data_IF_060559668171
#
_entry.id   IF_060559668171
#
_cell.length_a   1.000
_cell.length_b   1.000
_cell.length_c   1.000
_cell.angle_alpha   90.00
_cell.angle_beta   90.00
_cell.angle_gamma   90.00
#
_symmetry.space_group_name_H-M   'P 1'
#
loop_
_entity.id
_entity.type
_entity.pdbx_description
1 polymer ?
#
# COMPACT_ATOMS: atom_id res chain seq x y z
N UNK A 1 54.21 -20.45 29.98
CA UNK A 1 54.53 -19.97 31.06
C UNK A 1 53.19 -18.99 31.38
N UNK A 2 52.93 -18.43 32.86
CA UNK A 2 51.90 -17.97 34.17
C UNK A 2 52.08 -16.70 33.27
N UNK A 3 51.24 -15.85 33.30
CA UNK A 3 51.16 -14.43 33.45
C UNK A 3 49.70 -13.93 34.09
N UNK A 4 49.28 -13.98 35.65
CA UNK A 4 47.70 -13.56 35.90
C UNK A 4 47.97 -12.11 35.96
N UNK A 5 47.07 -11.56 35.72
CA UNK A 5 46.99 -10.31 36.43
C UNK A 5 45.04 -10.37 36.51
N UNK A 6 44.88 -10.32 37.95
CA UNK A 6 43.45 -9.59 38.79
C UNK A 6 43.45 -8.67 38.59
N UNK A 7 41.87 -7.84 38.13
CA UNK A 7 41.76 -6.66 38.74
C UNK A 7 40.25 -6.75 39.72
N UNK A 8 40.76 -6.55 40.54
CA UNK A 8 39.32 -6.25 41.85
C UNK A 8 39.16 -4.64 41.30
N UNK A 9 38.01 -4.33 41.37
CA UNK A 9 37.15 -2.93 41.37
C UNK A 9 35.97 -3.70 42.47
N UNK A 10 35.67 -2.72 43.05
CA UNK A 10 34.79 -2.85 44.76
C UNK A 10 33.22 -2.41 43.94
N UNK A 11 31.84 -2.85 44.67
CA UNK A 11 30.93 -2.83 44.64
C UNK A 11 31.10 -1.09 45.47
N UNK A 12 30.04 -0.23 44.70
CA UNK A 12 29.76 0.89 45.09
C UNK A 12 28.27 1.46 45.39
N UNK A 13 27.61 0.74 46.20
CA UNK A 13 26.35 0.98 46.73
C UNK A 13 26.25 2.23 46.76
N UNK A 14 25.33 2.89 45.98
CA UNK A 14 24.96 4.59 46.56
C UNK A 14 23.30 4.63 46.30
N UNK A 15 22.97 4.55 47.80
CA UNK A 15 21.26 4.62 47.67
C UNK A 15 21.43 6.01 48.85
N UNK A 16 20.80 7.39 48.61
CA UNK A 16 20.27 8.00 49.82
C UNK A 16 18.99 8.46 48.78
N UNK A 17 17.93 8.50 49.70
CA UNK A 17 16.31 9.38 49.55
C UNK A 17 16.42 10.42 49.76
N UNK A 18 15.33 10.85 49.21
CA UNK A 18 14.88 12.39 49.16
C UNK A 18 13.82 12.08 50.18
N UNK A 19 13.51 12.94 51.27
CA UNK A 19 12.54 12.91 52.31
C UNK A 19 11.13 13.22 51.88
N UNK A 20 10.12 12.42 52.12
CA UNK A 20 9.11 12.49 52.42
C UNK A 20 8.68 13.83 53.00
N UNK A 21 7.91 14.47 52.98
CA UNK A 21 7.31 15.74 54.63
C UNK A 21 5.92 15.47 54.31
N UNK A 22 5.70 14.65 55.70
CA UNK A 22 4.15 14.53 56.01
C UNK A 22 3.39 15.61 57.01
N UNK A 23 2.32 16.20 57.02
CA UNK A 23 1.35 16.39 58.01
C UNK A 23 1.41 17.73 59.46
N UNK A 24 0.41 18.57 58.41
CA UNK A 24 0.31 19.72 59.38
C UNK A 24 -1.13 19.58 59.44
N UNK A 25 -1.37 19.52 60.83
CA UNK A 25 -3.17 19.16 60.81
C UNK A 25 -3.89 20.60 62.01
N UNK A 26 -4.59 20.95 61.10
CA UNK A 26 -5.31 22.04 61.76
C UNK A 26 -6.73 21.38 62.30
N UNK A 27 -7.16 22.24 63.32
CA UNK A 27 -8.45 21.76 64.10
C UNK A 27 -9.76 22.10 63.76
N UNK A 28 -10.37 21.11 64.50
CA UNK A 28 -12.13 21.81 63.98
C UNK A 28 -12.70 22.36 65.36
N UNK A 29 -12.95 23.39 65.22
CA UNK A 29 -13.81 24.43 65.84
C UNK A 29 -15.39 24.72 65.28
N UNK A 30 -16.43 24.87 66.49
CA UNK A 30 -17.99 24.84 65.93
C UNK A 30 -18.56 26.24 66.46
N UNK A 31 -19.63 27.08 65.93
CA UNK A 31 -20.66 27.91 66.45
C UNK A 31 -20.84 29.02 65.55
N UNK A 32 -21.70 29.06 64.95
CA UNK A 32 -22.97 29.02 65.90
C UNK A 32 -24.71 30.17 65.79
N UNK A 33 -24.78 30.68 64.62
CA UNK A 33 -26.04 31.45 64.87
C UNK A 33 -26.21 31.35 62.96
N UNK A 34 -27.60 31.34 62.64
CA UNK A 34 -29.00 31.88 62.93
C UNK A 34 -29.43 33.55 61.99
N UNK A 35 -29.98 33.91 61.46
CA UNK A 35 -31.55 32.93 60.90
C UNK A 35 -31.85 33.91 59.86
N UNK A 36 -31.96 33.04 58.27
CA UNK A 36 -33.30 33.05 57.89
C UNK A 36 -34.26 34.18 57.66
N UNK A 37 -35.37 34.04 56.58
CA UNK A 37 -35.29 33.80 55.03
C UNK A 37 -35.88 34.22 54.03
N UNK A 38 -36.25 34.32 52.56
CA UNK A 38 -37.13 34.70 51.92
C UNK A 38 -36.61 35.29 50.15
N UNK A 39 -37.63 34.96 49.47
CA UNK A 39 -37.29 35.98 48.05
C UNK A 39 -36.76 35.23 47.19
N UNK A 40 -36.96 35.09 45.79
CA UNK A 40 -36.12 34.64 44.60
C UNK A 40 -36.09 35.55 43.88
N UNK A 41 -35.22 36.39 43.07
CA UNK A 41 -34.83 37.32 42.07
C UNK A 41 -35.43 36.68 40.87
N UNK A 42 -36.36 37.54 39.73
CA UNK A 42 -36.92 37.08 38.75
C UNK A 42 -35.47 36.39 37.18
N UNK A 43 -36.07 35.58 36.90
CA UNK A 43 -35.18 35.13 35.52
C UNK A 43 -34.53 36.37 34.74
N UNK A 44 -33.43 36.57 34.55
CA UNK A 44 -32.80 37.82 33.73
C UNK A 44 -32.68 36.87 32.33
N UNK A 45 -33.54 37.28 31.31
CA UNK A 45 -33.28 36.38 30.22
C UNK A 45 -31.66 36.86 29.46
N UNK A 46 -30.74 36.15 29.63
CA UNK A 46 -29.70 36.30 29.22
C UNK A 46 -29.93 35.96 27.27
N UNK A 47 -30.09 36.71 26.53
CA UNK A 47 -30.07 36.43 24.84
C UNK A 47 -28.79 35.42 24.73
N UNK A 48 -29.31 34.31 24.80
CA UNK A 48 -28.14 33.43 23.94
C UNK A 48 -27.75 33.43 22.91
N UNK A 49 -26.42 34.25 23.23
CA UNK A 49 -25.49 34.40 21.82
C UNK A 49 -25.68 33.62 20.73
N UNK A 50 -26.69 33.85 19.83
CA UNK A 50 -26.26 32.19 18.70
C UNK A 50 -25.23 32.95 17.81
N UNK A 51 -24.11 32.76 18.18
CA UNK A 51 -23.14 32.78 17.14
C UNK A 51 -22.92 31.41 15.74
N UNK A 52 -23.96 31.64 15.32
CA UNK A 52 -24.43 31.15 14.12
C UNK A 52 -23.11 31.70 12.88
N UNK A 53 -22.32 30.59 13.47
CA UNK A 53 -21.42 30.48 12.18
C UNK A 53 -21.49 29.86 11.16
N UNK A 54 -21.31 30.91 9.90
CA UNK A 54 -22.29 30.40 8.79
C UNK A 54 -21.64 28.69 8.43
N UNK A 55 -21.91 28.08 7.89
CA UNK A 55 -21.55 26.67 7.42
C UNK A 55 -20.26 26.59 6.52
N UNK A 56 -19.38 25.89 6.85
CA UNK A 56 -18.35 26.46 5.85
C UNK A 56 -18.35 26.43 4.02
N UNK A 57 -18.02 27.07 3.89
CA UNK A 57 -18.37 27.23 2.00
C UNK A 57 -17.10 25.96 1.48
N UNK A 58 -17.22 25.24 0.70
CA UNK A 58 -16.01 24.33 -0.35
C UNK A 58 -15.58 25.24 -1.31
N UNK A 59 -16.02 26.24 -1.71
CA UNK A 59 -15.15 27.63 -2.74
C UNK A 59 -13.90 28.48 -2.10
N UNK A 60 -12.91 28.38 -2.69
CA UNK A 60 -11.54 29.00 -2.25
C UNK A 60 -10.73 28.34 -1.90
N UNK A 61 -9.34 29.20 -1.36
CA UNK A 61 -7.97 27.91 -0.73
C UNK A 61 -8.52 28.09 1.10
N UNK A 62 -8.45 27.06 1.13
CA UNK A 62 -8.55 26.63 3.00
C UNK A 62 -7.32 26.45 3.54
N UNK A 63 -6.85 26.43 4.76
CA UNK A 63 -6.47 26.34 5.11
C UNK A 63 -6.38 25.35 6.92
N UNK A 64 -5.57 24.66 7.09
CA UNK A 64 -6.20 24.01 8.18
C UNK A 64 -4.35 22.97 8.43
N UNK A 65 -4.85 22.01 9.66
CA UNK A 65 -4.05 20.73 9.58
C UNK A 65 -4.33 19.43 8.86
N UNK A 66 -3.21 18.71 8.81
CA UNK A 66 -3.89 17.30 8.12
C UNK A 66 -2.99 16.20 8.71
N UNK A 67 -3.95 15.29 9.12
CA UNK A 67 -3.43 13.94 9.62
C UNK A 67 -3.31 12.87 8.56
N UNK A 68 -3.15 11.61 9.29
CA UNK A 68 -3.55 10.22 8.45
C UNK A 68 -4.45 9.31 9.49
N UNK A 69 -5.05 8.84 8.12
CA UNK A 69 -6.15 7.24 8.25
C UNK A 69 -5.88 6.04 7.38
N UNK A 70 -6.19 5.17 7.63
CA UNK A 70 -6.76 3.87 7.08
C UNK A 70 -7.98 3.78 7.03
N UNK A 71 -7.97 3.17 5.73
CA UNK A 71 -9.81 2.14 5.87
C UNK A 71 -9.33 0.71 6.43
N UNK A 72 -8.40 0.36 6.13
CA UNK A 72 -8.17 -0.94 6.96
C UNK A 72 -9.07 -1.90 6.42
N UNK A 73 -9.34 -2.02 4.57
CA UNK A 73 -10.03 -2.47 4.06
C UNK A 73 -11.30 -2.34 4.40
N UNK A 74 -11.91 -1.40 5.02
CA UNK A 74 -13.49 -1.13 4.84
C UNK A 74 -13.76 -0.11 4.11
N UNK A 75 -15.06 0.09 3.98
CA UNK A 75 -15.67 1.05 3.07
C UNK A 75 -15.97 2.47 4.02
N UNK A 76 -14.62 4.00 3.54
CA UNK A 76 -15.26 4.78 4.41
C UNK A 76 -16.83 5.41 3.72
N UNK A 77 -17.21 6.69 4.72
CA UNK A 77 -18.33 6.97 4.21
C UNK A 77 -19.12 7.57 2.54
N UNK A 78 -18.01 7.57 2.00
CA UNK A 78 -18.42 7.34 0.07
C UNK A 78 -18.57 6.34 -0.25
N UNK A 79 -19.17 5.75 0.27
CA UNK A 79 -19.50 3.85 0.41
C UNK A 79 -18.06 3.20 -0.88
N UNK A 80 -17.15 2.92 -0.81
CA UNK A 80 -15.66 2.78 -1.42
C UNK A 80 -14.60 2.02 -1.24
N UNK A 81 -14.44 0.98 -1.46
CA UNK A 81 -13.37 0.11 -1.17
C UNK A 81 -12.14 0.71 -1.37
N UNK A 82 -11.04 1.85 -1.06
CA UNK A 82 -9.98 2.22 -1.64
C UNK A 82 -8.79 1.09 -0.85
N UNK A 83 -7.43 1.45 -1.15
CA UNK A 83 -6.41 0.67 -0.72
C UNK A 83 -5.56 2.27 0.16
N UNK A 84 -5.40 2.25 0.98
CA UNK A 84 -5.02 2.75 1.52
C UNK A 84 -3.45 4.13 1.22
N UNK A 85 -2.72 3.12 0.54
CA UNK A 85 -1.55 3.82 -0.87
C UNK A 85 -2.66 4.50 -1.85
N UNK A 86 -4.07 4.60 -2.09
CA UNK A 86 -4.31 5.75 -2.83
C UNK A 86 -4.02 7.03 -2.00
N UNK A 87 -4.05 8.13 -2.94
CA UNK A 87 -3.85 9.17 -2.50
C UNK A 87 -6.20 9.78 -2.41
N UNK A 88 -6.15 9.72 -0.98
CA UNK A 88 -7.71 9.82 -0.68
C UNK A 88 -7.49 11.01 0.36
N UNK A 89 -8.76 11.70 0.95
CA UNK A 89 -9.22 12.50 1.73
C UNK A 89 -10.22 12.14 2.96
N UNK A 90 -10.10 12.36 3.63
CA UNK A 90 -11.68 12.72 4.60
C UNK A 90 -11.67 13.65 4.96
N UNK A 91 -12.76 14.04 4.81
CA UNK A 91 -13.39 15.92 5.23
C UNK A 91 -13.66 15.48 6.60
N UNK A 92 -13.36 16.30 6.89
CA UNK A 92 -14.19 17.36 8.43
C UNK A 92 -15.73 17.41 8.26
N UNK A 93 -16.60 16.69 9.40
CA UNK A 93 -18.14 16.43 9.19
C UNK A 93 -18.25 17.97 8.90
N UNK A 94 -17.86 19.01 9.48
CA UNK A 94 -18.78 20.19 9.59
C UNK A 94 -18.85 20.81 7.46
N UNK A 95 -18.08 19.98 6.87
CA UNK A 95 -17.54 20.43 5.59
C UNK A 95 -18.14 18.92 4.39
N UNK A 96 -17.81 17.57 5.35
CA UNK A 96 -18.39 16.59 4.95
C UNK A 96 -20.07 16.49 4.66
N UNK A 97 -21.06 16.71 5.96
CA UNK A 97 -22.02 16.79 6.01
C UNK A 97 -22.24 16.02 6.99
N UNK A 98 -23.63 15.24 7.03
CA UNK A 98 -24.10 14.46 7.52
C UNK A 98 -23.02 12.64 6.97
N UNK A 99 -22.55 12.15 8.01
CA UNK A 99 -21.42 11.31 8.11
C UNK A 99 -21.99 9.71 7.72
N UNK A 100 -23.60 9.49 8.33
CA UNK A 100 -24.25 8.01 7.98
C UNK A 100 -24.70 8.16 6.55
N UNK A 101 -23.91 8.96 5.97
CA UNK A 101 -25.20 9.74 4.27
C UNK A 101 -23.59 10.11 3.32
N UNK A 102 -23.69 10.11 2.60
CA UNK A 102 -23.32 10.09 1.59
C UNK A 102 -23.10 11.42 0.84
N UNK A 103 -21.57 12.06 1.12
CA UNK A 103 -21.63 13.24 0.80
C UNK A 103 -21.35 13.98 -0.69
N UNK A 104 -22.43 14.74 -0.94
CA UNK A 104 -22.28 15.33 -2.20
C UNK A 104 -20.67 15.74 -2.73
N UNK A 105 -19.90 16.02 -2.16
CA UNK A 105 -18.01 15.63 -2.10
C UNK A 105 -17.59 15.02 -2.31
N UNK A 106 -18.03 13.14 -2.16
CA UNK A 106 -17.59 12.29 -3.03
C UNK A 106 -17.01 12.12 -3.94
N UNK A 107 -16.05 11.08 -3.95
CA UNK A 107 -15.28 11.19 -5.74
C UNK A 107 -15.03 12.24 -6.49
N UNK A 108 -15.17 13.59 -5.09
CA UNK A 108 -14.31 15.32 -6.05
C UNK A 108 -12.90 14.96 -5.74
N UNK A 109 -11.88 15.90 -6.63
CA UNK A 109 -10.14 15.91 -6.44
C UNK A 109 -10.69 17.41 -5.45
N UNK A 110 -9.46 17.38 -4.34
CA UNK A 110 -8.79 18.11 -4.01
C UNK A 110 -7.03 18.29 -4.23
N UNK A 111 -6.73 20.06 -4.14
CA UNK A 111 -5.18 20.15 -4.41
C UNK A 111 -4.85 20.44 -3.07
N UNK A 112 -3.81 19.91 -2.24
CA UNK A 112 -3.18 20.25 -1.27
C UNK A 112 -1.73 20.27 -1.49
N UNK A 113 -1.25 21.41 -0.86
CA UNK A 113 -0.05 21.67 -0.53
C UNK A 113 0.58 21.81 1.37
N UNK A 114 1.52 21.07 0.92
CA UNK A 114 1.73 21.24 3.11
C UNK A 114 2.85 22.42 2.54
N UNK A 115 2.30 23.55 3.23
CA UNK A 115 3.24 24.65 3.49
C UNK A 115 4.61 24.71 4.13
N UNK A 116 4.67 23.94 4.59
CA UNK A 116 5.96 23.84 5.36
C UNK A 116 7.37 23.45 4.77
N UNK A 117 6.94 22.59 3.32
CA UNK A 117 7.85 21.79 2.35
C UNK A 117 7.29 22.06 0.86
N UNK A 118 6.29 22.70 0.31
CA UNK A 118 6.14 23.23 -0.92
C UNK A 118 5.38 21.99 -2.16
N UNK A 119 5.69 21.13 -1.05
CA UNK A 119 5.19 19.62 -1.74
C UNK A 119 3.46 19.68 -1.86
N UNK A 120 3.07 19.01 -2.82
CA UNK A 120 1.51 18.92 -3.41
C UNK A 120 0.71 17.54 -3.62
N UNK A 121 0.14 17.03 -3.89
CA UNK A 121 -0.63 16.05 -3.81
C UNK A 121 -2.51 16.45 -4.49
N UNK A 122 -2.63 15.86 -5.30
CA UNK A 122 -3.94 15.85 -5.64
C UNK A 122 -4.92 14.17 -4.91
N UNK A 123 -5.80 14.55 -4.38
CA UNK A 123 -6.66 13.03 -3.27
C UNK A 123 -7.76 13.19 -3.66
N UNK A 124 -8.26 12.23 -3.57
CA UNK A 124 -9.64 11.95 -4.40
C UNK A 124 -10.93 11.93 -2.49
N UNK A 125 -11.65 12.88 -2.48
CA UNK A 125 -12.94 12.61 -1.25
C UNK A 125 -13.42 11.38 -1.17
N UNK A 126 -13.40 10.88 -0.57
CA UNK A 126 -13.49 9.40 -0.55
C UNK A 126 -14.14 8.96 1.10
N UNK A 127 -14.06 9.42 2.16
CA UNK A 127 -14.37 9.42 4.07
C UNK A 127 -15.14 11.17 4.57
N UNK A 128 -15.43 10.42 5.71
CA UNK A 128 -15.48 11.67 6.44
C UNK A 128 -14.53 11.09 7.75
N UNK A 129 -14.02 12.48 8.32
CA UNK A 129 -13.34 12.83 9.82
C UNK A 129 -14.27 13.20 10.50
N UNK A 130 -15.01 12.65 11.39
CA UNK A 130 -15.98 13.18 12.95
C UNK A 130 -15.22 13.61 13.68
N UNK A 131 -13.29 13.38 13.92
CA UNK A 131 -12.78 13.86 14.78
C UNK A 131 -11.80 15.24 14.98
N UNK A 132 -12.01 15.39 13.65
CA UNK A 132 -11.10 16.40 12.87
C UNK A 132 -11.32 17.84 13.50
N UNK A 133 -10.08 18.04 13.83
CA UNK A 133 -10.31 19.93 14.80
C UNK A 133 -10.30 21.02 13.82
N UNK A 134 -11.27 21.83 13.10
CA UNK A 134 -11.44 22.83 12.34
C UNK A 134 -11.73 22.81 11.29
N UNK A 135 -12.95 23.38 10.96
CA UNK A 135 -13.81 23.24 9.43
C UNK A 135 -13.02 22.79 8.11
N UNK A 136 -11.80 22.78 8.38
CA UNK A 136 -11.10 22.84 7.09
C UNK A 136 -9.86 21.71 7.28
N UNK A 137 -10.07 21.50 8.03
CA UNK A 137 -9.26 19.88 8.68
C UNK A 137 -9.15 18.63 7.58
N UNK A 138 -8.15 18.53 7.41
CA UNK A 138 -8.32 16.85 6.50
C UNK A 138 -7.42 15.73 6.92
N UNK A 139 -8.24 14.86 7.05
CA UNK A 139 -7.32 13.57 7.37
C UNK A 139 -6.88 12.98 5.91
N UNK A 140 -5.37 12.42 5.51
CA UNK A 140 -4.97 12.13 4.55
C UNK A 140 -4.49 10.35 4.64
N UNK A 141 -5.09 10.15 3.39
CA UNK A 141 -4.79 8.49 3.51
C UNK A 141 -3.00 8.41 3.63
N UNK A 142 -3.17 7.33 3.79
CA UNK A 142 -1.67 6.95 3.96
C UNK A 142 -0.62 7.23 2.57
N UNK A 143 -1.09 7.31 1.82
CA UNK A 143 -0.56 7.24 0.20
C UNK A 143 -0.77 8.94 -0.09
N UNK A 144 -1.94 9.39 0.33
CA UNK A 144 -1.49 11.26 0.57
C UNK A 144 -0.62 11.72 1.43
N UNK A 145 -0.71 11.36 2.28
CA UNK A 145 0.16 11.86 3.36
C UNK A 145 2.04 11.46 3.04
N UNK A 146 2.10 10.70 2.73
CA UNK A 146 3.70 10.03 2.08
C UNK A 146 3.14 10.65 1.00
N UNK A 147 3.03 11.30 0.41
CA UNK A 147 3.51 12.52 -1.10
C UNK A 147 4.16 14.04 -0.52
N UNK A 148 3.10 14.40 0.55
CA UNK A 148 3.14 16.09 1.28
C UNK A 148 4.14 15.90 2.54
N UNK A 149 4.33 14.52 3.17
CA UNK A 149 4.64 14.82 4.61
C UNK A 149 5.79 14.07 4.93
N UNK A 150 6.03 13.73 6.17
CA UNK A 150 6.96 12.86 6.97
C UNK A 150 6.05 12.61 8.21
N UNK A 151 6.05 10.89 8.58
CA UNK A 151 5.23 10.15 9.62
C UNK A 151 5.80 10.80 10.41
N UNK A 152 7.26 11.06 10.81
CA UNK A 152 7.76 11.76 12.46
C UNK A 152 6.83 12.96 12.55
N UNK A 153 6.61 13.97 11.92
CA UNK A 153 5.62 15.15 12.18
C UNK A 153 4.60 14.77 12.94
N UNK A 154 3.40 13.58 12.46
CA UNK A 154 2.10 13.86 12.77
C UNK A 154 1.19 14.76 11.98
N UNK A 155 1.57 16.00 12.11
CA UNK A 155 0.36 16.33 11.88
C UNK A 155 1.26 17.92 11.08
N UNK A 156 0.46 17.47 9.42
CA UNK A 156 1.16 19.08 8.58
C UNK A 156 0.26 19.93 8.80
N UNK A 157 0.82 20.94 8.40
CA UNK A 157 0.19 22.46 8.29
C UNK A 157 0.07 22.29 6.54
N UNK A 158 -0.73 22.83 6.49
CA UNK A 158 -0.93 22.38 4.69
C UNK A 158 -2.45 24.13 4.13
N UNK A 159 -2.73 24.07 3.27
CA UNK A 159 -3.32 24.62 2.09
C UNK A 159 -4.01 23.91 1.20
N UNK A 160 -5.21 24.09 0.74
CA UNK A 160 -5.78 23.08 -0.14
C UNK A 160 -7.03 23.97 -0.55
N UNK A 161 -7.55 23.45 -1.99
CA UNK A 161 -8.78 23.55 -2.49
C UNK A 161 -9.32 22.50 -3.10
N UNK A 162 -10.60 22.38 -3.62
CA UNK A 162 -11.57 21.73 -4.54
C UNK A 162 -10.64 22.36 -5.81
N UNK A 163 -10.51 21.19 -6.82
CA UNK A 163 -10.57 21.08 -7.83
C UNK A 163 -11.69 21.54 -8.69
N UNK A 164 -11.88 21.81 -9.53
CA UNK A 164 -13.22 22.24 -10.96
C UNK A 164 -13.79 20.92 -10.98
N UNK A 165 -15.22 20.74 -10.85
CA UNK A 165 -16.11 19.32 -11.65
C UNK A 165 -15.71 18.98 -12.45
N UNK A 166 -15.55 19.79 -13.67
CA UNK A 166 -14.56 19.51 -15.16
C UNK A 166 -13.43 18.71 -14.97
N UNK A 167 -12.47 18.73 -13.99
CA UNK A 167 -11.57 17.90 -13.24
C UNK A 167 -11.56 16.41 -13.17
N UNK A 168 -10.79 15.79 -15.15
CA UNK A 168 -10.58 14.30 -14.71
C UNK A 168 -9.46 13.81 -14.12
N UNK A 169 -8.80 13.26 -13.96
CA UNK A 169 -7.55 12.66 -13.48
C UNK A 169 -7.62 11.84 -15.12
N UNK A 170 -6.31 12.49 -15.76
CA UNK A 170 -5.56 11.21 -16.36
C UNK A 170 -5.05 10.22 -15.56
N UNK A 171 -5.14 8.65 -15.86
CA UNK A 171 -4.58 7.94 -15.10
C UNK A 171 -5.64 7.36 -13.71
N UNK A 172 -6.59 5.41 -14.22
CA UNK A 172 -8.05 6.03 -13.56
C UNK A 172 -7.46 4.73 -12.10
N UNK A 173 -8.10 5.57 -11.57
CA UNK A 173 -7.52 4.60 -9.69
C UNK A 173 -8.64 3.47 -10.08
N UNK A 174 -7.33 2.63 -8.93
CA UNK A 174 -7.28 0.54 -9.09
C UNK A 174 -8.78 0.91 -7.85
N UNK A 175 -9.97 1.22 -8.06
CA UNK A 175 -10.92 0.34 -7.01
C UNK A 175 -10.67 -1.11 -6.63
N UNK A 176 -10.61 -1.54 -5.52
CA UNK A 176 -10.72 -2.72 -4.98
C UNK A 176 -12.02 -3.11 -5.49
N UNK A 177 -12.65 -4.04 -6.32
CA UNK A 177 -13.84 -4.38 -6.28
C UNK A 177 -13.72 -6.03 -5.39
N UNK A 178 -14.48 -5.02 -4.60
CA UNK A 178 -15.22 -6.01 -3.12
C UNK A 178 -15.46 -7.87 -3.40
N UNK A 179 -15.43 -8.48 -2.55
CA UNK A 179 -15.44 -10.21 -2.18
C UNK A 179 -16.58 -10.50 -2.99
N UNK A 180 -16.62 -10.88 -4.71
CA UNK A 180 -17.45 -11.02 -5.22
C UNK A 180 -18.05 -12.51 -4.35
N UNK A 181 -19.41 -12.64 -4.35
CA UNK A 181 -20.18 -13.23 -3.35
C UNK A 181 -20.93 -14.72 -5.15
N UNK A 182 -19.98 -15.23 -5.66
CA UNK A 182 -20.39 -16.17 -6.09
C UNK A 182 -21.50 -17.46 -6.22
N UNK A 183 -22.76 -16.63 -6.07
CA UNK A 183 -23.93 -17.63 -6.29
C UNK A 183 -23.46 -19.03 -7.04
N UNK A 184 -23.19 -20.18 -6.22
CA UNK A 184 -22.72 -21.83 -6.56
C UNK A 184 -24.39 -22.11 -7.34
N UNK A 185 -24.81 -21.87 -8.79
CA UNK A 185 -26.12 -22.99 -9.36
C UNK A 185 -25.53 -23.86 -9.30
N UNK A 186 -26.00 -25.14 -8.11
CA UNK A 186 -25.16 -26.35 -8.29
C UNK A 186 -26.33 -27.04 -9.23
N UNK A 187 -26.27 -27.31 -10.70
CA UNK A 187 -27.01 -27.70 -11.50
C UNK A 187 -26.45 -29.51 -11.50
N UNK A 188 -27.06 -30.26 -10.71
CA UNK A 188 -26.97 -31.83 -10.56
C UNK A 188 -27.18 -32.57 -11.98
N UNK A 189 -26.61 -32.95 -12.87
CA UNK A 189 -26.97 -33.44 -14.18
C UNK A 189 -26.60 -35.26 -13.76
N UNK A 190 -27.29 -36.05 -14.13
CA UNK A 190 -26.94 -38.03 -13.75
C UNK A 190 -26.26 -38.69 -14.69
N UNK A 191 -25.46 -39.45 -14.51
CA UNK A 191 -24.83 -40.36 -15.24
C UNK A 191 -25.97 -41.28 -16.11
N UNK A 192 -25.69 -41.32 -17.35
CA UNK A 192 -25.89 -42.64 -18.23
C UNK A 192 -24.62 -43.30 -19.15
N UNK A 193 -24.50 -44.20 -19.14
CA UNK A 193 -23.07 -45.00 -19.84
C UNK A 193 -23.51 -46.39 -21.04
N UNK A 194 -22.80 -45.74 -21.95
CA UNK A 194 -22.70 -46.80 -23.05
C UNK A 194 -20.74 -46.86 -23.12
N UNK A 195 -20.18 -48.66 -23.69
CA UNK A 195 -19.17 -48.25 -23.72
C UNK A 195 -19.02 -48.58 -25.40
N UNK A 196 -17.92 -48.34 -26.28
CA UNK A 196 -17.83 -49.52 -27.42
C UNK A 196 -16.18 -49.06 -27.42
N UNK A 197 -15.13 -49.71 -27.79
CA UNK A 197 -13.80 -49.72 -28.37
C UNK A 197 -14.04 -49.94 -29.90
N UNK A 198 -12.59 -49.91 -30.42
CA UNK A 198 -12.64 -49.47 -32.14
C UNK A 198 -11.20 -49.55 -32.34
N UNK A 199 -10.57 -50.05 -33.53
CA UNK A 199 -9.09 -50.51 -33.51
C UNK A 199 -8.85 -49.75 -34.89
N UNK A 200 -7.85 -49.14 -34.79
CA UNK A 200 -6.78 -48.81 -36.09
C UNK A 200 -6.65 -48.73 -37.55
N UNK A 201 -6.97 -47.93 -38.23
CA UNK A 201 -6.15 -48.34 -39.75
C UNK A 201 -5.65 -46.58 -40.40
N UNK A 202 -4.77 -46.96 -41.02
CA UNK A 202 -3.55 -45.83 -41.60
C UNK A 202 -3.61 -46.91 -43.22
N UNK A 203 -2.94 -46.75 -44.52
CA UNK A 203 -3.13 -45.67 -44.53
C UNK A 203 -3.81 -45.15 -46.48
N UNK A 204 -3.00 -44.25 -46.91
CA UNK A 204 -3.36 -44.17 -48.80
C UNK A 204 -3.38 -43.11 -49.40
N UNK A 205 -2.54 -42.30 -49.98
CA UNK A 205 -2.08 -41.12 -51.36
C UNK A 205 -3.53 -40.88 -52.13
N UNK A 206 -3.30 -39.41 -52.64
CA UNK A 206 -3.92 -38.94 -53.88
C UNK A 206 -3.31 -38.25 -54.31
N UNK A 207 -3.70 -38.01 -55.79
CA UNK A 207 -3.05 -36.87 -56.24
C UNK A 207 -4.10 -36.21 -57.76
N UNK A 208 -3.23 -35.31 -58.78
CA UNK A 208 -2.51 -34.72 -58.88
C UNK A 208 -2.62 -33.78 -59.66
N UNK A 209 -1.78 -32.29 -60.02
CA UNK A 209 -2.04 -31.27 -61.18
C UNK A 209 -2.93 -30.05 -61.02
N UNK A 210 -2.73 -28.73 -61.15
CA UNK A 210 -2.16 -28.33 -62.13
C UNK A 210 -2.07 -26.80 -62.49
N UNK A 211 -0.89 -26.14 -63.15
CA UNK A 211 -0.52 -24.82 -63.41
C UNK A 211 -1.39 -23.30 -63.68
N UNK A 212 -1.38 -22.33 -62.90
CA UNK A 212 -1.38 -20.86 -63.39
C UNK A 212 -0.56 -20.46 -65.26
N UNK A 213 -0.95 -19.30 -65.64
CA UNK A 213 -0.79 -18.64 -66.61
C UNK A 213 -1.54 -17.19 -66.80
N UNK A 214 -0.95 -16.20 -65.96
CA UNK A 214 -0.59 -14.98 -67.12
C UNK A 214 -1.18 -14.43 -68.50
N UNK A 215 -0.70 -13.32 -68.83
CA UNK A 215 0.24 -11.88 -68.93
C UNK A 215 -0.73 -10.67 -68.36
N UNK A 216 -0.76 -9.55 -68.37
CA UNK A 216 0.03 -8.75 -69.03
C UNK A 216 0.37 -7.17 -68.58
N UNK A 217 1.47 -6.17 -68.68
CA UNK A 217 1.40 -4.95 -68.60
C UNK A 217 1.10 -3.91 -70.10
N UNK A 218 0.98 -2.62 -69.44
CA UNK A 218 2.21 -1.54 -69.57
C UNK A 218 2.09 -0.38 -68.61
N UNK A 219 3.14 0.44 -68.83
CA UNK A 219 3.56 1.45 -68.21
C UNK A 219 4.48 2.27 -68.93
N UNK A 220 4.78 3.42 -68.83
CA UNK A 220 4.70 4.59 -66.99
C UNK A 220 3.41 6.12 -67.76
N UNK A 221 3.49 6.56 -66.64
CA UNK A 221 3.28 7.81 -66.80
C UNK A 221 3.39 8.97 -64.96
N UNK A 222 3.95 10.10 -65.26
CA UNK A 222 4.82 10.62 -64.29
C UNK A 222 4.20 11.83 -63.53
N UNK A 223 3.14 11.80 -62.35
CA UNK A 223 2.58 12.84 -61.33
C UNK A 223 2.74 12.95 -60.68
N UNK A 224 3.43 13.81 -59.50
CA UNK A 224 4.00 13.91 -58.50
C UNK A 224 3.31 14.78 -57.18
N UNK A 225 2.50 13.03 -56.07
CA UNK A 225 1.71 14.12 -55.30
C UNK A 225 2.54 13.65 -53.76
N UNK A 226 2.24 14.42 -53.16
CA UNK A 226 3.12 14.57 -51.90
C UNK A 226 2.42 13.55 -50.90
N UNK A 227 2.20 12.86 -50.74
CA UNK A 227 1.52 11.77 -49.65
C UNK A 227 2.38 11.84 -48.22
N UNK A 228 2.05 12.68 -47.41
CA UNK A 228 1.81 12.94 -46.17
C UNK A 228 2.37 11.65 -45.21
N UNK A 229 3.59 11.47 -44.91
CA UNK A 229 3.38 9.82 -44.18
C UNK A 229 2.94 10.49 -42.33
N UNK A 230 1.49 9.55 -42.66
CA UNK A 230 0.61 9.61 -41.29
C UNK A 230 1.25 7.97 -40.66
N UNK A 231 1.75 9.31 -39.49
CA UNK A 231 2.43 8.42 -38.31
C UNK A 231 1.75 7.82 -37.37
N UNK A 232 1.51 6.73 -37.23
CA UNK A 232 0.95 5.88 -36.22
C UNK A 232 1.63 5.84 -35.00
N UNK A 233 1.44 7.33 -34.12
CA UNK A 233 1.82 7.02 -32.65
C UNK A 233 0.98 5.97 -31.93
N UNK A 234 1.67 5.35 -31.47
CA UNK A 234 1.17 3.88 -30.72
C UNK A 234 1.00 4.72 -29.15
N UNK A 235 0.19 5.12 -28.93
CA UNK A 235 -0.47 6.12 -27.42
C UNK A 235 0.66 5.21 -26.37
N UNK A 236 1.15 6.09 -25.73
CA UNK A 236 2.15 5.27 -24.45
C UNK A 236 0.61 4.71 -23.29
N UNK A 237 1.09 3.43 -22.91
CA UNK A 237 0.05 2.73 -21.45
C UNK A 237 0.41 3.87 -20.46
N UNK A 238 -0.70 4.27 -20.31
CA UNK A 238 -0.71 4.98 -18.57
C UNK A 238 -0.41 4.67 -17.36
N UNK A 239 1.04 3.78 -17.39
CA UNK A 239 1.05 3.26 -15.55
C UNK A 239 2.60 4.18 -15.18
N UNK A 240 3.59 4.04 -16.26
CA UNK A 240 4.95 4.17 -15.81
C UNK A 240 5.24 5.40 -14.86
N UNK A 241 5.27 7.30 -15.52
CA UNK A 241 5.60 7.54 -14.77
C UNK A 241 5.75 7.83 -13.40
N UNK A 242 4.66 7.84 -12.22
CA UNK A 242 4.42 7.69 -11.25
C UNK A 242 5.30 6.55 -10.36
N UNK A 243 5.42 5.41 -10.92
CA UNK A 243 6.35 4.45 -10.61
C UNK A 243 7.69 4.29 -10.55
N UNK A 244 8.02 4.88 -11.69
CA UNK A 244 9.25 5.56 -11.87
C UNK A 244 9.53 6.71 -10.85
N UNK A 245 8.67 7.55 -10.56
CA UNK A 245 8.62 8.55 -9.97
C UNK A 245 8.96 8.04 -8.45
N UNK A 246 8.35 7.12 -7.67
CA UNK A 246 8.52 6.49 -5.97
C UNK A 246 9.24 5.77 -5.89
N UNK A 247 10.40 4.89 -6.60
CA UNK A 247 11.01 3.72 -7.15
C UNK A 247 12.16 4.91 -7.05
N UNK A 248 12.63 6.30 -7.89
CA UNK A 248 13.40 7.00 -7.86
C UNK A 248 13.50 7.66 -6.62
N UNK A 249 12.80 8.14 -6.20
CA UNK A 249 12.77 8.67 -4.86
C UNK A 249 12.84 7.74 -3.38
N UNK A 250 12.50 6.77 -3.69
CA UNK A 250 13.00 5.63 -2.52
C UNK A 250 14.89 5.09 -2.54
N UNK A 251 15.08 5.89 -3.62
CA UNK A 251 16.58 5.64 -4.32
C UNK A 251 16.84 4.02 -4.70
N UNK A 252 16.03 3.51 -4.91
CA UNK A 252 16.83 2.02 -5.29
C UNK A 252 17.15 2.24 -6.64
N UNK A 253 18.16 1.62 -6.76
CA UNK A 253 18.73 0.81 -7.85
C UNK A 253 19.15 -0.15 -8.28
N UNK A 254 19.12 -1.35 -7.53
CA UNK A 254 19.49 -2.77 -7.45
C UNK A 254 18.21 -3.25 -8.31
N UNK A 255 18.21 -4.85 -8.40
CA UNK A 255 16.49 -5.39 -9.14
C UNK A 255 16.07 -4.29 -10.40
N UNK A 256 17.07 -3.85 -11.07
CA UNK A 256 16.40 -3.19 -12.47
C UNK A 256 15.39 -2.08 -12.04
N UNK A 257 15.33 -1.73 -11.13
CA UNK A 257 13.94 -0.97 -10.55
C UNK A 257 14.28 0.30 -10.99
N UNK A 258 15.30 1.07 -11.35
CA UNK A 258 15.18 2.24 -11.79
C UNK A 258 14.52 2.27 -13.51
N UNK A 259 14.99 1.17 -14.23
CA UNK A 259 14.44 1.19 -15.24
C UNK A 259 12.82 0.40 -15.66
N UNK A 260 12.34 -0.21 -14.61
CA UNK A 260 11.53 -0.88 -14.40
C UNK A 260 11.68 -1.98 -15.45
N UNK A 261 13.10 -2.67 -14.80
CA UNK A 261 13.74 -4.00 -15.99
C UNK A 261 13.08 -5.34 -15.12
N UNK A 262 12.67 -6.21 -16.14
CA UNK A 262 11.82 -7.26 -15.61
C UNK A 262 13.47 -8.31 -15.43
N UNK A 263 13.61 -8.19 -13.60
CA UNK A 263 14.36 -9.43 -13.32
C UNK A 263 13.96 -11.02 -13.63
N UNK A 264 14.88 -11.03 -14.25
CA UNK A 264 14.83 -12.67 -15.06
C UNK A 264 15.70 -13.67 -14.16
N UNK A 265 15.03 -15.00 -15.10
CA UNK A 265 15.90 -16.51 -14.23
C UNK A 265 15.86 -16.24 -12.55
N UNK A 266 14.60 -15.84 -12.34
CA UNK A 266 14.19 -15.84 -11.02
C UNK A 266 14.23 -17.28 -10.54
N UNK A 267 15.22 -17.82 -9.70
CA UNK A 267 14.19 -19.35 -8.67
C UNK A 267 13.43 -18.58 -7.44
N UNK A 268 12.58 -18.91 -7.40
CA UNK A 268 11.31 -19.07 -6.61
C UNK A 268 11.28 -20.31 -5.73
N UNK A 269 12.09 -19.78 -4.32
CA UNK A 269 11.71 -20.98 -2.98
C UNK A 269 10.85 -20.14 -2.37
N UNK A 270 10.84 -21.11 -0.73
CA UNK A 270 9.82 -20.48 -0.33
C UNK A 270 10.12 -20.94 1.10
N UNK A 271 9.74 -20.07 1.58
CA UNK A 271 9.92 -20.26 3.72
C UNK A 271 8.84 -20.06 4.34
N UNK A 272 8.77 -20.11 5.42
CA UNK A 272 7.46 -19.96 6.64
C UNK A 272 8.03 -19.13 7.82
N UNK A 273 7.26 -18.17 8.01
CA UNK A 273 7.75 -16.39 8.91
C UNK A 273 7.64 -17.26 10.29
N UNK A 274 8.00 -18.42 10.93
CA UNK A 274 7.69 -18.85 12.05
C UNK A 274 8.75 -20.55 12.00
N UNK A 275 9.79 -20.24 11.65
CA UNK A 275 10.41 -21.74 11.60
C UNK A 275 12.11 -21.82 11.65
N UNK A 276 12.50 -22.55 13.20
CA UNK A 276 13.88 -22.43 13.16
C UNK A 276 14.65 -23.26 11.78
N UNK A 277 14.00 -23.84 10.96
CA UNK A 277 14.71 -24.37 9.93
C UNK A 277 14.76 -22.88 8.60
N UNK A 278 14.17 -22.09 8.96
CA UNK A 278 13.78 -21.23 7.66
C UNK A 278 14.61 -19.83 8.59
N UNK A 279 15.21 -19.98 9.84
CA UNK A 279 15.74 -19.10 10.36
C UNK A 279 15.23 -17.84 10.78
N UNK A 280 13.69 -17.69 10.71
CA UNK A 280 12.65 -17.04 10.77
C UNK A 280 11.89 -16.97 12.53
N UNK A 281 11.16 -16.18 12.98
CA UNK A 281 10.37 -15.93 14.23
C UNK A 281 9.52 -15.55 14.85
N UNK A 282 8.28 -15.09 13.06
CA UNK A 282 7.17 -14.38 13.57
C UNK A 282 7.42 -12.74 13.48
N UNK A 283 8.56 -12.37 13.51
CA UNK A 283 8.74 -10.72 13.51
C UNK A 283 9.48 -10.93 12.24
N UNK A 284 9.45 -10.13 10.79
CA UNK A 284 9.91 -9.88 9.49
C UNK A 284 11.31 -8.74 9.68
N UNK A 285 12.42 -9.30 8.64
CA UNK A 285 13.20 -8.15 8.74
C UNK A 285 12.74 -6.58 8.34
N UNK A 286 12.16 -6.93 7.97
CA UNK A 286 10.79 -5.14 7.74
C UNK A 286 10.60 -4.81 9.30
N UNK A 287 10.63 -5.41 10.24
CA UNK A 287 10.58 -4.85 11.30
C UNK A 287 8.82 -5.21 11.97
N UNK A 288 7.93 -5.53 11.30
CA UNK A 288 6.74 -5.97 11.66
C UNK A 288 6.16 -7.34 12.32
N UNK A 289 4.91 -8.00 12.33
CA UNK A 289 4.74 -9.01 12.65
C UNK A 289 4.12 -9.42 11.54
N UNK A 290 4.60 -11.37 11.05
CA UNK A 290 3.81 -11.50 10.20
C UNK A 290 3.50 -13.14 10.02
N UNK A 291 2.61 -13.18 9.41
CA UNK A 291 2.25 -15.00 9.46
C UNK A 291 2.39 -15.81 8.24
N UNK A 292 1.99 -17.01 8.34
CA UNK A 292 2.39 -17.87 6.68
C UNK A 292 0.97 -17.52 5.97
N UNK A 293 -0.10 -16.28 6.23
CA UNK A 293 -1.16 -15.73 5.20
C UNK A 293 -0.54 -14.74 4.32
N UNK A 294 0.18 -13.87 5.18
CA UNK A 294 1.00 -12.86 4.88
C UNK A 294 1.38 -12.83 3.27
N UNK A 295 1.11 -11.55 2.38
CA UNK A 295 0.99 -11.79 1.13
C UNK A 295 2.49 -11.28 0.71
N UNK A 296 3.51 -12.04 1.40
CA UNK A 296 5.02 -11.11 1.08
C UNK A 296 5.76 -12.39 0.23
N UNK A 297 7.05 -11.91 0.06
CA UNK A 297 8.02 -12.82 -0.64
C UNK A 297 9.40 -11.82 0.07
N UNK A 298 10.39 -12.83 0.08
CA UNK A 298 12.04 -12.17 0.63
C UNK A 298 12.88 -11.82 -0.94
N UNK A 299 13.56 -10.97 -0.82
CA UNK A 299 15.10 -10.27 -1.40
C UNK A 299 16.43 -10.75 -0.94
N UNK A 300 16.86 -10.88 -1.76
CA UNK A 300 18.57 -10.59 -1.35
C UNK A 300 18.95 -9.60 -0.03
N UNK A 301 19.28 -10.04 0.62
CA UNK A 301 19.55 -9.15 1.68
C UNK A 301 20.41 -8.23 1.21
N UNK A 302 22.05 -8.94 0.81
CA UNK A 302 23.41 -8.18 0.57
C UNK A 302 22.83 -7.37 -0.70
N UNK A 303 22.00 -7.38 -1.46
CA UNK A 303 21.63 -6.50 -2.73
C UNK A 303 20.75 -5.25 -1.93
N UNK A 304 19.97 -5.79 -1.23
CA UNK A 304 19.15 -4.64 0.19
C UNK A 304 19.85 -3.77 0.71
N UNK A 305 21.02 -4.29 1.24
CA UNK A 305 21.73 -3.50 2.18
C UNK A 305 23.04 -2.60 1.18
N UNK A 306 23.08 -3.22 0.47
CA UNK A 306 24.28 -2.37 -0.24
C UNK A 306 23.96 -1.83 -1.18
N UNK A 307 22.54 -1.47 -2.01
CA UNK A 307 21.62 -0.45 -2.30
C UNK A 307 22.16 0.68 -1.43
N UNK A 308 22.38 1.11 -0.09
CA UNK A 308 22.35 1.70 0.84
C UNK A 308 23.43 1.89 1.54
N UNK A 309 24.69 1.49 1.15
CA UNK A 309 26.01 1.36 1.80
C UNK A 309 26.32 0.44 3.33
N UNK A 310 25.29 -0.31 3.29
CA UNK A 310 24.54 -1.31 4.35
C UNK A 310 24.00 -0.62 5.48
N UNK A 311 23.26 0.15 5.14
CA UNK A 311 22.50 0.91 6.42
C UNK A 311 21.07 0.19 6.33
N UNK A 312 20.93 -0.25 6.98
CA UNK A 312 19.48 -1.31 7.69
C UNK A 312 17.96 -0.15 7.18
N UNK A 313 18.22 0.82 8.14
CA UNK A 313 16.82 1.61 8.00
C UNK A 313 16.85 2.58 6.83
N UNK A 314 17.62 3.21 6.53
CA UNK A 314 17.68 3.48 4.61
C UNK A 314 17.07 1.84 3.79
N UNK A 315 17.63 1.13 4.22
CA UNK A 315 17.44 -0.48 2.98
C UNK A 315 15.57 -0.65 3.25
N UNK A 316 15.41 -0.72 4.33
CA UNK A 316 14.48 -1.48 4.87
C UNK A 316 13.05 -0.16 4.55
N UNK A 317 13.36 0.84 5.32
CA UNK A 317 12.45 2.13 4.52
C UNK A 317 12.04 2.15 2.88
N UNK A 318 13.45 1.59 1.93
CA UNK A 318 13.33 1.58 0.61
C UNK A 318 12.60 0.68 0.14
N UNK A 319 12.73 -0.48 0.85
CA UNK A 319 12.12 -1.81 0.05
C UNK A 319 10.98 -2.55 0.55
N UNK A 320 10.72 -2.00 2.19
CA UNK A 320 9.49 -3.17 2.79
C UNK A 320 7.89 -2.62 2.33
N UNK A 321 7.08 -3.58 2.11
CA UNK A 321 5.71 -3.62 1.43
C UNK A 321 6.18 -3.05 -0.17
N UNK A 322 7.34 -3.14 -0.71
CA UNK A 322 7.18 -3.04 -2.02
C UNK A 322 6.59 -4.13 -3.09
N UNK A 323 5.72 -3.46 -3.61
CA UNK A 323 4.53 -4.69 -4.46
C UNK A 323 5.53 -4.69 -5.77
N UNK A 324 5.83 -6.40 -5.81
CA UNK A 324 6.73 -7.26 -7.03
C UNK A 324 5.20 -7.48 -7.61
N UNK A 325 5.31 -7.42 -9.42
CA UNK A 325 4.80 -8.44 -9.94
C UNK A 325 5.50 -9.82 -10.17
N UNK A 326 5.13 -10.86 -9.70
CA UNK A 326 6.09 -12.23 -10.25
C UNK A 326 5.25 -13.10 -10.99
N UNK A 327 5.70 -13.58 -12.11
CA UNK A 327 5.27 -14.11 -13.24
C UNK A 327 5.88 -16.00 -13.30
N UNK A 328 5.19 -16.74 -13.73
CA UNK A 328 6.06 -17.88 -13.21
C UNK A 328 6.68 -18.47 -15.24
N UNK A 329 7.33 -19.40 -15.78
CA UNK A 329 7.74 -19.98 -16.46
C UNK A 329 6.18 -20.18 -17.29
N UNK A 330 5.16 -21.13 -16.57
CA UNK A 330 3.83 -20.69 -17.62
C UNK A 330 2.88 -19.90 -17.40
N UNK A 331 3.37 -17.85 -16.85
CA UNK A 331 2.95 -17.11 -17.50
C UNK A 331 1.76 -16.36 -16.37
N UNK A 332 1.89 -17.39 -15.52
CA UNK A 332 0.98 -17.58 -13.88
C UNK A 332 1.33 -16.76 -13.47
N UNK A 333 0.54 -15.38 -12.62
CA UNK A 333 1.37 -14.55 -11.85
C UNK A 333 0.55 -13.45 -10.58
N UNK A 334 1.21 -13.89 -9.81
CA UNK A 334 1.09 -13.29 -8.70
C UNK A 334 1.68 -11.89 -8.10
N UNK A 335 0.58 -11.06 -7.39
CA UNK A 335 1.57 -9.94 -6.69
C UNK A 335 1.99 -10.64 -5.00
N UNK A 336 2.48 -9.67 -4.98
CA UNK A 336 3.10 -9.93 -3.18
C UNK A 336 4.19 -8.31 -2.71
N UNK A 337 4.34 -8.33 -1.65
CA UNK A 337 5.09 -7.23 -1.21
C UNK A 337 6.43 -7.63 -0.61
N UNK A 338 7.54 -7.51 -0.82
CA UNK A 338 8.74 -7.13 -0.15
C UNK A 338 8.41 -7.49 1.59
N UNK A 339 8.29 -8.32 1.98
CA UNK A 339 7.90 -8.68 3.17
C UNK A 339 9.15 -8.62 4.23
N UNK A 340 10.21 -9.50 3.94
CA UNK A 340 11.42 -10.04 4.53
C UNK A 340 12.73 -10.04 3.57
N UNK A 341 14.00 -10.50 4.48
CA UNK A 341 15.01 -10.21 3.95
C UNK A 341 15.74 -11.96 3.43
N UNK A 342 15.78 -12.20 1.93
CA UNK A 342 16.52 -13.69 1.97
C UNK A 342 17.74 -13.57 1.93
N UNK A 343 18.24 -14.86 2.75
CA UNK A 343 19.87 -14.90 2.98
C UNK A 343 20.59 -15.44 2.02
N UNK A 344 21.59 -14.78 1.48
CA UNK A 344 22.32 -14.55 0.26
C UNK A 344 22.68 -16.08 0.22
N UNK A 345 23.21 -17.16 1.55
CA UNK A 345 23.63 -18.20 1.48
C UNK A 345 22.48 -19.45 0.52
N UNK A 346 21.37 -19.13 0.21
CA UNK A 346 20.79 -19.41 -0.49
C UNK A 346 20.16 -18.87 -1.84
N UNK A 347 20.31 -17.39 -1.84
CA UNK A 347 20.59 -16.80 -3.19
C UNK A 347 21.22 -17.42 -4.24
N UNK A 348 20.62 -18.13 -5.21
CA UNK A 348 21.02 -18.76 -6.35
C UNK A 348 21.27 -18.26 -7.56
N UNK A 349 20.53 -16.70 -7.79
CA UNK A 349 20.77 -15.83 -9.09
C UNK A 349 20.14 -14.75 -8.62
N UNK A 350 21.31 -13.48 -8.40
CA UNK A 350 20.91 -12.14 -8.31
C UNK A 350 19.28 -11.66 -8.25
N UNK A 351 18.63 -12.98 -8.86
CA UNK A 351 16.93 -12.30 -9.32
C UNK A 351 16.27 -13.73 -8.29
N UNK A 352 17.21 -14.07 -7.75
CA UNK A 352 15.98 -15.55 -6.97
C UNK A 352 15.29 -14.96 -5.58
N UNK A 353 14.29 -15.19 -5.44
CA UNK A 353 13.50 -14.52 -4.06
C UNK A 353 12.92 -15.90 -3.49
N UNK A 354 12.60 -15.37 -2.31
CA UNK A 354 11.49 -16.69 -0.80
C UNK A 354 10.59 -15.88 -1.20
N UNK A 355 9.12 -16.60 -1.12
CA UNK A 355 7.76 -16.72 -1.10
C UNK A 355 7.17 -17.50 0.06
N UNK A 356 6.83 -16.94 1.07
CA UNK A 356 6.28 -16.74 2.11
C UNK A 356 5.40 -17.90 1.45
N UNK A 357 4.94 -19.25 2.48
CA UNK A 357 4.69 -20.71 1.68
C UNK A 357 3.00 -20.50 1.39
N UNK A 358 2.25 -19.58 1.69
CA UNK A 358 1.02 -19.99 0.96
C UNK A 358 0.58 -18.88 0.25
N UNK A 359 1.35 -18.35 0.08
CA UNK A 359 1.63 -17.30 -1.46
C UNK A 359 2.78 -18.04 -2.41
N UNK A 360 3.78 -18.96 -1.67
CA UNK A 360 4.29 -20.07 -2.46
C UNK A 360 3.35 -20.88 -3.09
N UNK A 361 2.73 -21.36 -2.35
CA UNK A 361 1.52 -22.86 -2.75
C UNK A 361 0.77 -22.03 -3.57
N UNK A 362 0.24 -21.10 -3.05
CA UNK A 362 -0.81 -20.33 -4.46
C UNK A 362 -0.20 -20.47 -5.63
N UNK A 363 1.03 -19.63 -5.92
CA UNK A 363 2.05 -19.88 -7.08
C UNK A 363 2.41 -20.98 -7.83
N UNK A 364 2.61 -21.55 -6.88
CA UNK A 364 2.94 -23.13 -7.46
C UNK A 364 2.13 -24.10 -7.99
N UNK A 365 0.71 -23.43 -7.21
CA UNK A 365 -0.41 -24.18 -7.69
C UNK A 365 -0.93 -25.77 -6.88
N UNK A 366 0.72 -26.09 -5.91
CA UNK A 366 0.37 -27.69 -5.14
C UNK A 366 0.64 -27.33 -3.81
N UNK A 367 0.78 -27.59 -2.87
CA UNK A 367 1.25 -27.34 -1.08
C UNK A 367 2.19 -28.20 -1.32
N UNK A 368 3.75 -27.90 -0.51
CA UNK A 368 4.90 -28.73 -1.00
C UNK A 368 5.09 -28.11 1.33
N UNK A 369 5.84 -29.56 1.68
CA UNK A 369 6.91 -29.49 2.94
C UNK A 369 8.32 -29.94 2.03
N UNK A 370 8.43 -30.41 0.76
CA UNK A 370 9.98 -30.20 0.41
C UNK A 370 10.49 -28.85 -0.50
N UNK A 371 11.43 -28.88 0.46
CA UNK A 371 12.46 -27.43 0.20
C UNK A 371 12.86 -27.65 -0.87
N UNK A 372 13.44 -28.78 -1.63
CA UNK A 372 13.94 -29.01 -3.16
C UNK A 372 12.59 -28.82 -4.04
N UNK A 373 10.97 -28.02 -3.88
CA UNK A 373 10.02 -28.00 -4.78
C UNK A 373 10.41 -26.42 -4.73
N UNK A 374 11.07 -25.97 -5.87
CA UNK A 374 11.34 -24.64 -6.16
C UNK A 374 10.62 -24.16 -7.50
N UNK A 375 10.04 -23.20 -7.77
CA UNK A 375 9.67 -22.21 -9.29
C UNK A 375 11.26 -22.15 -10.50
N UNK A 376 11.68 -22.33 -10.96
CA UNK A 376 12.44 -22.08 -12.31
C UNK A 376 11.97 -20.96 -13.13
N UNK A 377 12.78 -20.17 -13.83
CA UNK A 377 12.66 -19.84 -14.66
C UNK A 377 11.41 -18.69 -14.66
N UNK A 378 11.56 -18.08 -13.52
CA UNK A 378 10.46 -16.96 -13.26
C UNK A 378 11.08 -16.08 -13.51
N UNK A 379 10.35 -14.97 -13.68
CA UNK A 379 10.68 -13.63 -13.70
C UNK A 379 9.53 -12.62 -13.15
N UNK A 380 10.28 -11.24 -12.34
CA UNK A 380 9.45 -10.34 -11.81
C UNK A 380 9.47 -8.81 -11.69
N UNK A 381 8.89 -7.81 -11.84
CA UNK A 381 9.29 -6.31 -11.52
C UNK A 381 8.60 -5.83 -10.30
N UNK A 382 9.80 -4.68 -10.47
CA UNK A 382 8.61 -3.96 -9.36
C UNK A 382 7.19 -3.23 -9.52
N UNK A 383 6.08 -3.08 -9.42
CA UNK A 383 5.44 -2.38 -9.66
C UNK A 383 5.10 -1.15 -9.47
N UNK A 384 5.70 -0.66 -8.22
CA UNK A 384 6.39 1.30 -8.04
C UNK A 384 5.12 1.31 -6.87
N UNK A 385 4.47 0.17 -6.42
CA UNK A 385 3.29 0.55 -5.61
C UNK A 385 3.98 -0.06 -4.16
N UNK A 386 3.57 0.97 -3.22
CA UNK A 386 3.96 0.34 -1.18
C UNK A 386 2.57 -0.58 -0.96
N UNK A 387 2.39 -1.41 -0.16
CA UNK A 387 1.40 -1.76 0.78
C UNK A 387 2.06 -0.91 2.20
N UNK A 388 1.52 0.02 2.83
CA UNK A 388 2.14 0.50 4.04
C UNK A 388 1.47 -0.49 5.44
N UNK A 389 0.94 -1.16 5.28
CA UNK A 389 0.47 -2.34 6.55
C UNK A 389 1.84 -3.21 6.63
N UNK A 390 2.67 -3.40 5.28
CA UNK A 390 3.83 -4.00 5.36
C UNK A 390 5.13 -3.08 5.08
N UNK A 391 5.18 -1.95 5.41
CA UNK A 391 6.31 -0.88 5.32
C UNK A 391 7.15 -1.32 6.34
N UNK A 392 8.31 -0.68 6.46
CA UNK A 392 9.42 -0.82 7.87
C UNK A 392 8.44 -0.14 8.89
N UNK A 393 8.43 -1.25 9.76
CA UNK A 393 7.84 -0.84 11.27
C UNK A 393 6.48 -1.12 10.69
N UNK A 394 5.85 -1.21 10.08
CA UNK A 394 4.23 -0.93 9.68
C UNK A 394 3.66 -1.76 10.38
N UNK A 395 2.07 -2.64 10.59
CA UNK A 395 1.25 -3.30 11.31
C UNK A 395 1.58 -4.94 11.05
N UNK A 396 1.85 -5.21 9.48
CA UNK A 396 2.14 -6.36 9.46
C UNK A 396 0.98 -7.38 9.14
N UNK A 397 0.75 -7.95 9.38
CA UNK A 397 -0.34 -9.31 10.00
C UNK A 397 -0.71 -9.40 11.33
N UNK A 398 -0.17 -8.17 12.17
CA UNK A 398 -0.71 -8.14 13.36
C UNK A 398 -1.99 -7.53 13.37
N UNK A 399 -2.83 -7.52 14.66
CA UNK A 399 -4.26 -6.96 14.50
C UNK A 399 -3.63 -5.52 15.08
#
# INVERSE_FOLDING_TARGET
>A
MFKTLSLLLAFGSIALGAPVSTGARATVAKRGARSEPAAAPKARTMARASNTASPPTPDGVHTGPATWFTQDNLTGACGNYNLDATPLVALQYLLYGDTDSKSQYCGRYVNITNTANGKQVIAIVADACPTCEGAYALDLSLGAFDLVGNWDTGVLPISWSFLPSTYKPAFVTPTLTGPTVVKTTTRRTVRTSTLSAGTSKTPGAGLTTTKRTTTRTPSPGNLTTSTVKRSTSSRPAPTSTWVDARIRQNGITAFQATRRGTNKNAIVSWFNTKSTTDSTNGHSWCGFPYDNNTPGFAISLKQMMGNFGNNYEKAAKAFCGMEAEITSKSGKKLKLVVADAFDDRWVRTPNSIDMIINSFNTFNGARTTNKNVVQMDATWVFTGRRDLRYQFKGVGSGR
#
